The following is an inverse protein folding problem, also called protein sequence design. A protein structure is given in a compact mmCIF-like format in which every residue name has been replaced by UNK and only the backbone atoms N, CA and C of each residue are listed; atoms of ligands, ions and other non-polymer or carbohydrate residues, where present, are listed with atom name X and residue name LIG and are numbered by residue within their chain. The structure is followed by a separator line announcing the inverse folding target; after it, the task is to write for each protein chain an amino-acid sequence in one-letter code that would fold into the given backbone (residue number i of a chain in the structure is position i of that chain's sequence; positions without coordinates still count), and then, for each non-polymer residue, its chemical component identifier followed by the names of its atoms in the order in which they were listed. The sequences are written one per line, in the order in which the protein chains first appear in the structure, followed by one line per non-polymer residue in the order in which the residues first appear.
data_IF_071286607604
#
_entry.id   IF_071286607604
#
_cell.length_a   1.000
_cell.length_b   1.000
_cell.length_c   1.000
_cell.angle_alpha   90.00
_cell.angle_beta   90.00
_cell.angle_gamma   90.00
#
_symmetry.space_group_name_H-M   'P 1'
#
loop_
_entity.id
_entity.type
_entity.pdbx_description
1 polymer ?
#
# COMPACT_ATOMS: atom_id res chain seq x y z
N UNK A 1 23.88 14.32 15.45
CA UNK A 1 24.14 12.59 15.16
C UNK A 1 24.77 12.26 13.88
N UNK A 2 24.74 12.79 12.97
CA UNK A 2 25.99 12.35 11.71
C UNK A 2 27.03 12.37 11.72
N UNK A 3 27.87 13.94 12.46
CA UNK A 3 29.09 14.05 12.88
C UNK A 3 29.36 13.04 13.94
N UNK A 4 29.03 12.70 14.62
CA UNK A 4 29.22 11.35 15.59
C UNK A 4 29.77 10.27 15.12
N UNK A 5 28.81 9.82 14.05
CA UNK A 5 28.93 8.82 13.21
C UNK A 5 29.87 8.60 12.13
N UNK A 6 30.02 10.06 11.65
CA UNK A 6 31.30 10.08 10.86
C UNK A 6 32.40 10.12 11.41
N UNK A 7 32.65 10.70 12.32
CA UNK A 7 33.66 10.50 13.26
C UNK A 7 34.31 9.63 14.22
N UNK A 8 32.96 8.41 14.45
CA UNK A 8 33.60 7.11 14.92
C UNK A 8 33.80 6.56 13.71
N UNK A 9 33.47 6.16 12.33
CA UNK A 9 33.65 5.38 11.24
C UNK A 9 35.37 5.63 11.23
N UNK A 10 35.54 7.36 10.85
CA UNK A 10 36.55 7.63 10.25
C UNK A 10 38.24 7.34 11.67
N UNK A 11 37.26 7.28 13.02
CA UNK A 11 38.33 6.60 13.90
C UNK A 11 38.68 4.76 13.95
N UNK A 12 37.37 4.10 13.30
CA UNK A 12 37.16 2.74 13.09
C UNK A 12 38.36 2.56 11.92
N UNK A 13 38.32 3.15 10.75
CA UNK A 13 39.32 2.96 9.72
C UNK A 13 40.63 3.47 9.97
N UNK A 14 41.06 4.21 11.04
CA UNK A 14 41.97 4.41 11.26
C UNK A 14 42.87 3.35 11.99
N UNK A 15 42.17 2.74 13.50
CA UNK A 15 42.79 1.77 13.94
C UNK A 15 42.87 0.56 13.36
N UNK A 16 41.83 0.35 12.49
CA UNK A 16 41.37 -0.99 12.14
C UNK A 16 42.43 -1.68 10.27
N UNK A 17 42.01 -0.09 9.78
CA UNK A 17 42.66 -0.34 8.31
C UNK A 17 43.66 0.51 7.66
N UNK A 18 44.64 0.61 8.88
CA UNK A 18 45.91 1.33 9.32
C UNK A 18 46.65 0.88 7.80
N UNK A 19 47.15 -0.23 7.92
CA UNK A 19 47.91 -0.68 6.69
C UNK A 19 47.70 -0.25 4.82
N UNK A 20 45.99 -0.37 4.80
CA UNK A 20 45.77 0.41 3.87
C UNK A 20 45.77 1.72 3.10
N UNK A 21 45.75 2.66 4.75
CA UNK A 21 46.31 3.77 4.50
C UNK A 21 47.43 4.23 4.34
N UNK A 22 48.47 3.54 4.85
CA UNK A 22 49.68 3.46 4.96
C UNK A 22 50.21 2.94 3.27
N UNK A 23 49.81 2.09 2.78
CA UNK A 23 50.19 2.09 1.62
C UNK A 23 49.42 2.90 0.38
N UNK A 24 48.37 3.74 0.70
CA UNK A 24 47.68 4.64 -0.27
C UNK A 24 48.16 5.77 0.18
N UNK A 25 49.18 6.42 1.10
CA UNK A 25 49.98 7.40 1.08
C UNK A 25 51.52 7.48 0.37
N UNK A 26 51.40 6.07 0.00
CA UNK A 26 52.58 5.88 -0.41
C UNK A 26 52.46 6.70 -2.48
N UNK A 27 51.27 6.51 -2.83
CA UNK A 27 50.97 6.74 -3.95
C UNK A 27 50.54 8.70 -4.03
N UNK A 28 49.73 8.67 -3.09
CA UNK A 28 49.30 9.93 -3.03
C UNK A 28 49.41 10.76 -1.29
N UNK A 29 51.08 11.69 -1.49
CA UNK A 29 51.28 12.19 -0.26
C UNK A 29 50.67 13.08 0.08
N UNK A 30 49.33 13.75 -0.08
CA UNK A 30 48.90 14.68 0.74
C UNK A 30 47.68 14.10 1.93
N UNK A 31 48.06 15.06 2.78
CA UNK A 31 47.32 14.62 4.23
C UNK A 31 45.86 14.15 3.95
N UNK A 32 45.01 13.24 4.70
CA UNK A 32 44.27 13.12 4.31
C UNK A 32 43.53 12.76 3.33
N UNK A 33 43.67 12.77 2.11
CA UNK A 33 43.35 12.71 1.00
C UNK A 33 42.20 10.75 1.07
N UNK A 34 42.76 9.92 1.13
CA UNK A 34 42.43 8.58 1.50
C UNK A 34 41.19 8.34 2.51
N UNK A 35 41.13 9.14 3.44
CA UNK A 35 40.06 9.30 4.35
C UNK A 35 38.67 10.00 3.71
N UNK A 36 39.06 11.10 2.86
CA UNK A 36 37.62 11.36 2.03
C UNK A 36 37.22 10.55 1.02
N UNK A 37 38.24 9.73 0.08
CA UNK A 37 37.88 8.91 -0.85
C UNK A 37 37.27 7.67 -0.30
N UNK A 38 37.04 7.45 1.02
CA UNK A 38 36.76 6.57 1.88
C UNK A 38 35.27 6.94 2.17
N UNK A 39 35.60 7.98 2.78
CA UNK A 39 34.02 8.53 2.82
C UNK A 39 32.96 8.78 1.92
N UNK A 40 33.53 9.44 0.65
CA UNK A 40 32.67 9.22 -0.78
C UNK A 40 31.98 7.81 -1.03
N UNK A 41 33.02 6.69 -1.37
CA UNK A 41 32.94 5.18 -1.19
C UNK A 41 31.66 4.91 -0.43
N UNK A 42 31.64 4.85 0.76
CA UNK A 42 30.98 5.16 1.71
C UNK A 42 29.24 5.66 1.77
N UNK A 43 29.46 6.68 1.42
CA UNK A 43 28.48 7.52 0.99
C UNK A 43 27.43 7.31 -0.03
N UNK A 44 27.83 6.27 -0.96
CA UNK A 44 27.81 6.14 -2.15
C UNK A 44 27.15 4.71 -2.20
N UNK A 45 27.76 3.77 -1.47
CA UNK A 45 27.54 2.47 -1.46
C UNK A 45 26.35 2.28 -0.36
N UNK A 46 26.69 2.72 0.64
CA UNK A 46 26.14 2.24 2.03
C UNK A 46 24.41 2.35 1.72
N UNK A 47 23.95 3.82 1.07
CA UNK A 47 22.49 3.59 0.81
C UNK A 47 21.85 2.83 -0.07
N UNK A 48 22.56 2.44 -1.22
CA UNK A 48 22.23 1.05 -1.89
C UNK A 48 22.16 -0.23 -1.67
N UNK A 49 23.34 -0.39 0.03
CA UNK A 49 22.90 -1.09 0.57
C UNK A 49 22.05 -1.09 1.34
N UNK A 50 21.54 -0.80 2.36
CA UNK A 50 20.91 -0.02 3.09
C UNK A 50 19.19 -0.32 2.18
N UNK A 51 18.90 0.05 1.34
CA UNK A 51 17.39 0.47 0.12
C UNK A 51 17.81 -0.85 -0.18
N UNK A 52 18.13 -2.04 -0.06
CA UNK A 52 18.04 -3.02 -0.65
C UNK A 52 17.62 -4.33 0.72
N UNK A 53 18.10 -4.20 1.64
CA UNK A 53 18.02 -4.93 3.12
C UNK A 53 16.35 -3.95 3.80
N UNK A 54 16.31 -2.48 3.53
CA UNK A 54 15.06 -1.78 4.18
C UNK A 54 13.93 -2.49 2.63
N UNK A 55 13.71 -3.44 2.38
CA UNK A 55 12.54 -4.00 1.55
C UNK A 55 11.00 -3.02 2.25
N UNK A 56 10.70 -2.00 1.77
CA UNK A 56 9.49 -1.37 2.35
C UNK A 56 8.55 -1.86 2.65
N UNK A 57 7.99 -3.05 2.23
CA UNK A 57 6.90 -3.80 2.42
C UNK A 57 7.04 -4.64 3.63
N UNK A 58 8.16 -4.76 4.33
CA UNK A 58 8.47 -6.00 5.51
C UNK A 58 8.17 -4.86 6.67
N UNK A 59 8.73 -3.62 6.67
CA UNK A 59 8.02 -2.58 8.13
C UNK A 59 6.87 -2.22 7.51
N UNK A 60 6.10 -2.10 6.41
CA UNK A 60 4.99 -1.46 6.56
C UNK A 60 4.16 -2.16 7.28
N UNK A 61 4.02 -3.63 7.00
CA UNK A 61 3.24 -4.57 7.30
C UNK A 61 3.61 -4.82 9.07
N UNK A 62 5.02 -4.86 9.30
CA UNK A 62 5.31 -4.93 11.28
C UNK A 62 4.89 -3.68 11.39
N UNK A 63 4.39 -2.95 11.22
CA UNK A 63 3.78 -1.03 11.84
C UNK A 63 2.50 -1.71 11.80
N UNK A 64 2.10 -1.79 10.86
CA UNK A 64 0.24 -2.36 10.68
C UNK A 64 0.25 -3.00 12.07
N UNK A 65 0.91 -3.99 12.09
CA UNK A 65 1.05 -5.18 13.06
C UNK A 65 0.39 -4.70 14.40
N UNK A 66 1.71 -3.69 14.39
CA UNK A 66 1.58 -3.25 15.61
C UNK A 66 1.47 -1.76 16.02
N UNK A 67 0.43 -1.32 15.02
CA UNK A 67 0.07 0.19 15.10
C UNK A 67 -0.98 0.78 14.75
N UNK A 68 -1.08 -0.28 13.49
CA UNK A 68 -2.83 -0.20 12.74
C UNK A 68 -4.17 -0.35 13.04
N UNK A 69 -4.59 -0.50 12.49
CA UNK A 69 -6.25 -0.94 13.30
C UNK A 69 -6.69 -1.46 12.58
N UNK A 70 -8.02 -2.42 12.85
CA UNK A 70 -8.66 -3.16 12.25
C UNK A 70 -8.82 -3.57 10.48
N UNK A 71 -9.17 -2.22 9.93
CA UNK A 71 -9.48 -1.03 9.07
C UNK A 71 -7.75 -1.60 8.17
N UNK A 72 -6.77 -1.23 8.53
CA UNK A 72 -5.74 -1.49 8.32
C UNK A 72 -5.32 -2.54 7.55
N UNK A 73 -5.65 -3.85 8.46
CA UNK A 73 -5.31 -5.01 8.92
C UNK A 73 -5.98 -5.42 7.50
N UNK A 74 -6.96 -5.21 7.61
CA UNK A 74 -8.04 -5.54 6.19
C UNK A 74 -7.69 -5.25 5.29
N UNK A 75 -7.33 -4.00 4.88
CA UNK A 75 -7.10 -2.85 3.53
C UNK A 75 -5.92 -3.49 3.30
N UNK A 76 -4.89 -4.16 4.13
CA UNK A 76 -3.19 -4.45 3.33
C UNK A 76 -3.38 -5.76 3.36
N UNK A 77 -4.37 -7.12 4.06
CA UNK A 77 -4.48 -8.43 3.41
C UNK A 77 -5.37 -8.84 2.28
N UNK A 78 -6.32 -7.52 2.02
CA UNK A 78 -6.61 -7.63 0.88
C UNK A 78 -5.97 -7.39 -0.37
N UNK A 79 -5.21 -6.62 -0.38
CA UNK A 79 -4.50 -6.27 -1.29
C UNK A 79 -2.94 -6.67 -1.44
N UNK A 80 -2.64 -7.62 -0.34
CA UNK A 80 -1.88 -8.94 -0.72
C UNK A 80 -1.93 -10.33 -0.83
N UNK A 81 -3.34 -10.38 -0.60
CA UNK A 81 -3.99 -11.67 -1.21
C UNK A 81 -5.24 -11.11 -2.24
N UNK A 82 -5.25 -10.07 -2.96
CA UNK A 82 -5.20 -9.94 -4.05
C UNK A 82 -7.39 -10.00 -4.67
N UNK A 83 -7.30 -9.77 -2.85
CA UNK A 83 -8.92 -10.08 -2.82
C UNK A 83 -9.95 -8.23 -3.13
N UNK A 84 -10.85 -8.63 -3.30
CA UNK A 84 -11.75 -7.44 -3.17
C UNK A 84 -12.28 -7.08 -1.59
N UNK A 85 -12.19 -5.13 -1.63
CA UNK A 85 -12.86 -5.38 -0.22
C UNK A 85 -14.21 -4.75 -0.56
N UNK A 86 -15.67 -4.40 -0.10
CA UNK A 86 -16.68 -4.09 0.25
C UNK A 86 -16.81 -2.70 1.24
N UNK A 87 -16.96 -1.53 0.78
CA UNK A 87 -16.99 -0.07 1.34
C UNK A 87 -18.12 0.30 1.66
N UNK A 88 -18.74 0.59 2.56
CA UNK A 88 -20.02 1.19 2.75
C UNK A 88 -19.74 2.95 3.27
N UNK A 89 -20.19 3.48 2.49
CA UNK A 89 -19.77 5.13 3.38
C UNK A 89 -20.85 5.44 3.83
N UNK A 90 -20.87 6.56 4.84
CA UNK A 90 -21.66 7.13 5.76
C UNK A 90 -22.68 7.87 4.79
N UNK A 91 -22.71 8.41 3.54
CA UNK A 91 -24.16 8.26 2.26
C UNK A 91 -25.01 7.09 1.63
N UNK A 92 -24.35 6.21 2.61
CA UNK A 92 -25.10 4.97 2.34
C UNK A 92 -24.65 4.52 0.91
N UNK A 93 -23.61 4.70 -0.15
CA UNK A 93 -22.91 5.04 -1.33
C UNK A 93 -21.90 3.63 -0.82
N UNK A 94 -22.12 2.51 -1.30
CA UNK A 94 -21.25 1.42 -1.66
C UNK A 94 -20.44 1.11 -2.58
N UNK A 95 -18.81 0.40 -2.72
CA UNK A 95 -17.96 0.85 -3.05
C UNK A 95 -17.20 -0.41 -3.12
N UNK A 96 -17.04 -1.63 -4.56
CA UNK A 96 -15.93 -2.68 -4.41
C UNK A 96 -15.13 -2.68 -4.99
N UNK A 97 -14.02 -2.99 -4.86
CA UNK A 97 -13.10 -2.43 -5.36
C UNK A 97 -11.46 -3.25 -4.47
N UNK A 98 -10.70 -3.15 -5.80
CA UNK A 98 -9.28 -3.72 -5.29
C UNK A 98 -7.94 -2.36 -4.58
N UNK A 99 -7.53 -2.72 -3.22
CA UNK A 99 -6.86 -1.79 -2.46
C UNK A 99 -5.90 -1.35 -3.69
N UNK A 100 -5.57 -0.02 -3.87
CA UNK A 100 -3.97 -0.14 -4.89
C UNK A 100 -2.67 0.47 -3.81
N UNK A 101 -3.48 0.82 -2.77
CA UNK A 101 -2.23 1.51 -1.57
C UNK A 101 -2.57 1.14 -0.23
N UNK A 102 -1.56 0.32 -0.01
CA UNK A 102 -2.01 0.27 1.74
C UNK A 102 -1.48 1.41 2.42
N UNK A 103 -2.18 2.08 3.63
CA UNK A 103 -2.46 3.09 3.80
C UNK A 103 -1.21 4.28 4.11
N UNK A 104 -0.94 5.66 4.09
CA UNK A 104 0.41 6.10 4.59
C UNK A 104 0.70 6.57 5.94
N UNK A 105 0.95 5.90 7.04
CA UNK A 105 0.72 6.11 8.67
C UNK A 105 1.15 7.38 9.01
N UNK A 106 1.63 8.37 7.95
CA UNK A 106 2.15 9.95 8.66
C UNK A 106 0.93 11.12 8.17
N UNK A 107 0.35 10.17 7.34
CA UNK A 107 -0.68 11.80 6.85
C UNK A 107 -1.75 11.94 7.99
N UNK A 108 -2.05 13.39 8.05
CA UNK A 108 -3.14 13.91 9.31
C UNK A 108 -4.66 13.50 8.92
N UNK A 109 -4.52 13.21 6.71
CA UNK A 109 -5.39 12.83 6.55
C UNK A 109 -5.54 11.42 5.63
N UNK A 110 -6.61 10.50 6.62
CA UNK A 110 -6.70 9.27 6.54
C UNK A 110 -7.19 9.15 5.31
N UNK A 111 -6.98 8.76 3.93
CA UNK A 111 -7.23 8.30 2.43
C UNK A 111 -6.68 7.06 2.24
N UNK A 112 -7.78 6.05 1.44
CA UNK A 112 -7.31 5.27 0.90
C UNK A 112 -7.89 5.26 -0.77
N UNK A 113 -7.22 4.68 -1.56
CA UNK A 113 -7.20 4.20 -3.08
C UNK A 113 -7.57 2.90 -3.43
N UNK A 114 -8.28 2.64 -3.85
CA UNK A 114 -9.37 1.21 -4.34
C UNK A 114 -9.09 1.70 -5.93
N UNK A 115 -9.33 0.80 -6.78
CA UNK A 115 -9.07 0.71 -8.06
C UNK A 115 -11.10 -0.21 -7.99
N UNK A 116 -11.48 0.59 -8.38
CA UNK A 116 -13.44 0.14 -8.26
C UNK A 116 -13.62 -0.73 -9.23
N UNK A 117 -14.51 -1.96 -8.95
CA UNK A 117 -15.07 -2.62 -9.73
C UNK A 117 -16.59 -2.81 -10.05
N UNK A 118 -17.26 -2.16 -9.15
CA UNK A 118 -18.90 -1.83 -8.87
C UNK A 118 -19.00 -1.10 -7.78
N UNK A 119 -20.06 -0.32 -7.88
CA UNK A 119 -20.46 0.68 -6.74
C UNK A 119 -22.30 0.51 -6.73
N UNK A 120 -22.55 1.18 -5.96
CA UNK A 120 -24.06 1.30 -5.48
C UNK A 120 -24.44 1.81 -4.62
N UNK A 121 -25.72 1.41 -4.17
CA UNK A 121 -25.93 2.06 -3.27
C UNK A 121 -26.67 1.01 -1.76
N UNK A 122 -27.15 1.30 -0.53
CA UNK A 122 -27.75 0.42 0.22
C UNK A 122 -28.54 1.01 0.55
N UNK A 123 -29.79 0.50 0.69
CA UNK A 123 -31.26 0.97 0.91
C UNK A 123 -31.48 0.96 2.10
N UNK A 124 -31.73 2.18 2.30
CA UNK A 124 -31.94 3.04 3.53
C UNK A 124 -32.60 1.43 4.85
N UNK A 125 -34.40 1.31 4.30
CA UNK A 125 -34.79 0.11 5.24
C UNK A 125 -34.78 -1.28 4.85
N UNK A 126 -34.06 -1.49 3.90
CA UNK A 126 -33.97 -2.90 3.86
C UNK A 126 -32.79 -3.41 3.75
N UNK A 127 -31.80 -2.62 4.18
CA UNK A 127 -30.35 -2.47 3.86
C UNK A 127 -29.39 -3.37 3.04
N UNK A 128 -30.67 -3.51 1.85
CA UNK A 128 -29.94 -3.93 0.86
C UNK A 128 -28.91 -3.64 -0.16
N UNK A 129 -28.27 -4.12 -0.49
CA UNK A 129 -26.93 -3.32 -1.63
C UNK A 129 -27.73 -3.73 -3.18
N UNK A 130 -27.95 -2.47 -3.34
CA UNK A 130 -27.93 -2.17 -5.17
C UNK A 130 -27.00 -1.61 -5.88
N UNK A 131 -26.34 -2.59 -6.70
CA UNK A 131 -24.89 -2.21 -7.65
C UNK A 131 -25.59 -1.95 -9.04
N UNK A 132 -25.51 -0.41 -8.89
CA UNK A 132 -25.41 0.53 -9.94
C UNK A 132 -24.88 1.13 -11.34
N UNK A 133 -23.17 0.89 -10.80
CA UNK A 133 -22.28 0.83 -11.71
C UNK A 133 -21.52 -0.16 -11.66
N UNK A 134 -21.02 -0.88 -13.02
CA UNK A 134 -20.33 -1.88 -13.32
C UNK A 134 -18.57 -1.11 -14.04
N UNK A 135 -17.91 -0.58 -13.23
CA UNK A 135 -16.46 -0.41 -13.57
C UNK A 135 -15.97 -0.81 -14.98
N UNK A 136 -15.92 -2.11 -14.27
CA UNK A 136 -14.97 -3.29 -14.72
C UNK A 136 -15.62 -3.18 -16.49
N UNK A 137 -16.46 -3.51 -16.81
CA UNK A 137 -17.60 -3.38 -18.14
C UNK A 137 -17.06 -2.04 -18.83
N UNK A 138 -17.03 -1.06 -18.06
CA UNK A 138 -16.79 0.25 -18.62
C UNK A 138 -15.57 0.47 -19.18
N UNK A 139 -14.24 -0.30 -18.13
CA UNK A 139 -13.26 -0.23 -18.44
C UNK A 139 -12.72 -1.00 -20.04
N UNK A 140 -13.55 -1.95 -19.85
CA UNK A 140 -13.19 -2.72 -21.29
C UNK A 140 -13.84 -2.28 -22.16
N UNK A 141 -14.76 -1.71 -22.21
CA UNK A 141 -15.46 -0.90 -22.92
C UNK A 141 -14.63 0.14 -23.85
N UNK A 142 -14.22 0.77 -22.89
CA UNK A 142 -13.29 2.39 -23.23
C UNK A 142 -12.07 2.03 -24.08
N UNK A 143 -11.69 0.33 -23.56
CA UNK A 143 -9.99 -0.19 -24.33
C UNK A 143 -10.62 -0.46 -25.69
N UNK A 144 -11.19 -1.25 -25.73
CA UNK A 144 -12.11 -1.78 -27.26
C UNK A 144 -12.01 -0.80 -28.08
N UNK A 145 -12.44 0.25 -27.37
CA UNK A 145 -13.38 2.07 -28.20
C UNK A 145 -11.61 2.28 -28.73
N UNK A 146 -10.74 2.20 -27.31
CA UNK A 146 -9.40 3.33 -27.66
C UNK A 146 -8.06 2.40 -26.84
N UNK A 147 -7.72 1.70 -27.95
CA UNK A 147 -6.21 0.24 -27.78
C UNK A 147 -5.36 0.95 -27.25
N UNK A 148 -5.17 2.26 -27.58
CA UNK A 148 -3.77 3.17 -26.83
C UNK A 148 -3.54 3.47 -25.68
N UNK A 149 -4.58 3.15 -25.05
CA UNK A 149 -5.00 3.73 -23.62
C UNK A 149 -4.77 2.89 -22.76
N UNK A 150 -3.30 2.38 -22.87
CA UNK A 150 -2.62 1.07 -21.77
C UNK A 150 -2.68 1.48 -20.61
N UNK A 151 -2.27 2.47 -20.23
CA UNK A 151 -2.34 2.97 -18.53
C UNK A 151 -3.52 2.56 -17.51
N UNK A 152 -4.27 1.83 -17.72
CA UNK A 152 -5.59 1.36 -17.10
C UNK A 152 -5.66 1.79 -15.46
N UNK A 153 -4.73 1.29 -14.78
CA UNK A 153 -4.60 0.69 -13.59
C UNK A 153 -4.25 1.79 -12.84
N UNK A 154 -3.81 2.94 -13.33
CA UNK A 154 -2.43 4.24 -13.04
C UNK A 154 -3.69 5.31 -12.31
N UNK A 155 -4.75 5.64 -13.23
CA UNK A 155 -5.29 6.82 -13.62
C UNK A 155 -6.86 6.65 -12.77
N UNK A 156 -7.07 5.58 -12.59
CA UNK A 156 -8.81 4.87 -12.87
C UNK A 156 -9.24 4.45 -11.28
N UNK A 157 -8.34 4.60 -10.39
CA UNK A 157 -8.16 4.55 -8.76
C UNK A 157 -9.02 5.80 -8.11
N UNK A 158 -10.17 5.72 -7.56
CA UNK A 158 -10.63 6.62 -6.33
C UNK A 158 -9.93 6.72 -5.40
N UNK A 159 -10.00 7.88 -4.67
CA UNK A 159 -9.78 8.34 -3.37
C UNK A 159 -11.34 8.29 -2.68
N UNK A 160 -10.82 7.50 -0.95
CA UNK A 160 -12.11 7.73 -0.08
C UNK A 160 -11.35 8.05 0.84
N UNK A 161 -11.89 9.03 2.03
CA UNK A 161 -11.88 9.62 3.45
C UNK A 161 -12.14 7.99 4.28
N UNK A 162 -11.68 7.89 5.26
CA UNK A 162 -11.51 6.99 5.97
C UNK A 162 -12.53 7.35 6.71
N UNK A 163 -12.71 8.84 7.56
CA UNK A 163 -13.53 8.87 8.52
C UNK A 163 -15.03 8.83 7.98
N UNK A 164 -15.12 8.37 6.39
CA UNK A 164 -16.62 8.43 5.67
C UNK A 164 -17.21 7.10 5.72
N UNK A 165 -15.84 5.65 6.04
CA UNK A 165 -16.10 4.36 5.76
C UNK A 165 -16.78 4.39 7.13
N UNK A 166 -18.35 3.59 7.13
CA UNK A 166 -18.74 3.14 8.16
C UNK A 166 -18.79 1.47 8.39
N UNK A 167 -18.62 0.86 7.11
CA UNK A 167 -18.40 -0.27 7.30
C UNK A 167 -17.61 -0.60 6.13
N UNK A 168 -16.16 -1.82 6.48
CA UNK A 168 -15.59 -2.46 5.53
C UNK A 168 -15.41 -4.00 5.80
N UNK A 169 -15.12 -4.57 4.72
CA UNK A 169 -15.41 -5.99 4.91
C UNK A 169 -14.78 -6.85 3.55
N UNK A 170 -14.30 -7.91 3.19
CA UNK A 170 -14.02 -8.49 2.00
C UNK A 170 -15.16 -8.44 1.51
N UNK A 171 -14.90 -8.67 -0.34
CA UNK A 171 -16.00 -9.22 -0.96
C UNK A 171 -15.73 -10.02 -2.08
N UNK A 172 -16.95 -11.40 -2.12
CA UNK A 172 -16.64 -12.21 -2.71
C UNK A 172 -18.38 -11.81 -3.63
N UNK A 173 -17.69 -11.68 -5.12
CA UNK A 173 -18.58 -11.73 -6.09
C UNK A 173 -19.84 -13.25 -5.85
N UNK A 174 -19.29 -14.32 -6.26
CA UNK A 174 -19.99 -15.13 -5.89
C UNK A 174 -20.46 -16.10 -4.64
N UNK A 175 -20.17 -15.63 -3.50
CA UNK A 175 -20.75 -15.72 -2.52
C UNK A 175 -21.77 -14.86 -2.57
N UNK A 176 -21.82 -13.80 -2.74
CA UNK A 176 -22.79 -12.20 -2.75
C UNK A 176 -23.94 -12.98 -4.08
N UNK A 177 -23.41 -13.23 -5.07
CA UNK A 177 -24.64 -13.12 -6.02
C UNK A 177 -25.35 -15.23 -5.28
N UNK A 178 -24.61 -16.23 -3.98
CA UNK A 178 -25.58 -17.24 -3.94
C UNK A 178 -26.49 -16.73 -2.95
N UNK A 179 -26.19 -15.72 -1.68
CA UNK A 179 -26.89 -15.13 -1.04
C UNK A 179 -28.10 -14.33 -1.73
N UNK A 180 -28.28 -13.61 -2.65
CA UNK A 180 -29.47 -13.02 -3.53
C UNK A 180 -30.01 -14.37 -4.07
N UNK A 181 -29.90 -15.54 -4.04
CA UNK A 181 -30.50 -16.63 -4.80
C UNK A 181 -30.85 -17.28 -3.81
N UNK A 182 -31.02 -17.11 -2.33
CA UNK A 182 -31.48 -17.75 -1.55
C UNK A 182 -33.06 -17.22 -1.15
N UNK A 183 -33.51 -17.54 -1.05
CA UNK A 183 -35.12 -17.29 -0.48
C UNK A 183 -34.92 -16.90 0.85
N UNK A 184 -35.36 -15.92 1.29
CA UNK A 184 -35.49 -14.87 2.76
C UNK A 184 -36.68 -15.99 3.23
N UNK A 185 -36.01 -16.50 4.37
CA UNK A 185 -36.31 -17.52 5.60
C UNK A 185 -37.43 -16.89 6.16
N UNK A 186 -37.51 -15.52 6.30
CA UNK A 186 -38.71 -14.69 6.66
C UNK A 186 -39.95 -15.46 5.92
N UNK A 187 -39.94 -15.18 4.40
CA UNK A 187 -41.19 -15.56 3.50
C UNK A 187 -41.82 -16.64 3.68
N UNK A 188 -41.14 -18.18 4.06
CA UNK A 188 -41.29 -19.27 3.87
C UNK A 188 -42.54 -19.81 5.30
N UNK A 189 -42.32 -18.65 6.41
CA UNK A 189 -42.69 -18.94 7.63
C UNK A 189 -43.94 -18.83 7.69
N UNK A 190 -44.37 -17.37 6.80
CA UNK A 190 -45.77 -17.31 6.98
C UNK A 190 -46.21 -18.14 5.79
N UNK A 191 -46.47 -19.13 5.26
CA UNK A 191 -46.61 -20.26 4.34
C UNK A 191 -47.49 -21.20 4.87
N UNK A 192 -47.43 -21.67 6.21
CA UNK A 192 -47.58 -22.66 6.93
C UNK A 192 -48.90 -22.17 7.87
#
# INVERSE_FOLDING_TARGET
MFLAVGYSLCYFVSTKCSNLVVEFHKFFPIPHIGKSIIALLIGLILPLIINIFYRKWRWVKNEIQKYGDHLDELLMRAFEEEKLVQLTMSNGKVYVGRTLQAFEPLSEYEYIKILPVQSGFREPIKHKVTFTTNYTKAYWKHLEENPSDIQVNSYRGIVLSVSEIVVASFFDQDLYNTFNKLPTMHQDAEKK
#
